data_IF_827128439001
#
_entry.id   IF_827128439001
#
_cell.length_a   1.000
_cell.length_b   1.000
_cell.length_c   1.000
_cell.angle_alpha   90.00
_cell.angle_beta   90.00
_cell.angle_gamma   90.00
#
_symmetry.space_group_name_H-M   'P 1'
#
loop_
_entity.id
_entity.type
_entity.pdbx_description
1 polymer ?
#
# COMPACT_ATOMS: atom_id res chain seq x y z
N UNK A 1 28.76 -49.65 -38.35
CA UNK A 1 28.02 -47.97 -38.69
C UNK A 1 26.42 -47.83 -38.20
N UNK A 2 25.64 -48.96 -38.83
CA UNK A 2 24.30 -49.15 -37.61
C UNK A 2 23.81 -49.08 -36.59
N UNK A 3 25.16 -49.85 -35.49
CA UNK A 3 25.06 -49.94 -34.33
C UNK A 3 25.19 -48.73 -33.65
N UNK A 4 26.19 -47.56 -33.82
CA UNK A 4 26.10 -46.37 -33.52
C UNK A 4 25.53 -45.11 -33.40
N UNK A 5 24.59 -45.56 -34.44
CA UNK A 5 23.33 -44.81 -34.92
C UNK A 5 22.20 -44.66 -33.89
N UNK A 6 22.02 -46.19 -33.60
CA UNK A 6 20.93 -46.95 -32.60
C UNK A 6 21.29 -45.84 -31.11
N UNK A 7 22.27 -46.07 -30.57
CA UNK A 7 23.12 -46.00 -29.35
C UNK A 7 22.31 -44.07 -29.29
N UNK A 8 23.24 -42.95 -30.43
CA UNK A 8 23.14 -41.71 -30.43
C UNK A 8 21.33 -41.81 -30.34
N UNK A 9 20.78 -42.29 -30.84
CA UNK A 9 19.23 -42.09 -30.91
C UNK A 9 18.77 -42.26 -29.32
N UNK A 10 18.79 -43.30 -28.81
CA UNK A 10 18.64 -43.87 -27.90
C UNK A 10 19.03 -42.49 -26.57
N UNK A 11 20.17 -42.32 -27.12
CA UNK A 11 20.53 -41.13 -25.61
C UNK A 11 20.24 -39.64 -26.03
N UNK A 12 19.61 -38.88 -27.34
CA UNK A 12 18.78 -38.24 -27.47
C UNK A 12 17.46 -38.40 -27.18
N UNK A 13 16.62 -39.50 -27.22
CA UNK A 13 15.90 -39.74 -26.56
C UNK A 13 15.26 -39.48 -25.14
N UNK A 14 16.29 -40.20 -24.65
CA UNK A 14 16.64 -39.94 -22.56
C UNK A 14 17.09 -38.56 -22.47
N UNK A 15 17.46 -37.74 -23.44
CA UNK A 15 17.59 -36.27 -22.82
C UNK A 15 16.56 -35.77 -23.12
N UNK A 16 15.67 -36.14 -24.33
CA UNK A 16 14.45 -35.43 -25.00
C UNK A 16 13.55 -35.45 -23.48
N UNK A 17 13.38 -36.98 -22.57
CA UNK A 17 12.64 -37.20 -22.15
C UNK A 17 12.51 -36.62 -20.49
N UNK A 18 13.98 -35.74 -19.94
CA UNK A 18 13.99 -35.24 -19.00
C UNK A 18 13.84 -33.82 -19.11
N UNK A 19 13.47 -33.72 -20.35
CA UNK A 19 12.82 -32.07 -20.44
C UNK A 19 11.06 -32.24 -20.03
N UNK A 20 10.53 -33.09 -20.29
CA UNK A 20 9.28 -33.40 -20.01
C UNK A 20 9.02 -33.54 -18.71
N UNK A 21 10.01 -34.36 -17.79
CA UNK A 21 9.62 -34.24 -16.20
C UNK A 21 9.67 -32.52 -15.43
N UNK A 22 9.88 -32.22 -15.92
CA UNK A 22 9.88 -30.66 -15.29
C UNK A 22 9.45 -29.75 -15.92
N UNK A 23 8.25 -30.02 -16.91
CA UNK A 23 6.98 -29.71 -17.50
C UNK A 23 5.44 -29.63 -16.51
N UNK A 24 6.07 -30.70 -15.92
CA UNK A 24 4.67 -30.94 -14.64
C UNK A 24 5.24 -29.99 -13.21
N UNK A 25 4.90 -28.83 -13.24
CA UNK A 25 5.17 -27.82 -12.54
C UNK A 25 4.23 -28.44 -11.14
N UNK A 26 5.22 -28.49 -9.98
CA UNK A 26 3.91 -29.25 -8.86
C UNK A 26 3.63 -27.90 -8.93
N UNK A 27 2.21 -28.00 -8.84
CA UNK A 27 1.45 -26.88 -8.26
C UNK A 27 1.28 -26.55 -6.83
N UNK A 28 1.95 -25.37 -6.38
CA UNK A 28 2.19 -24.87 -5.20
C UNK A 28 1.09 -24.40 -4.43
N UNK A 29 1.03 -24.82 -3.29
CA UNK A 29 0.06 -24.96 -2.33
C UNK A 29 -0.43 -23.24 -2.27
N UNK A 30 -1.96 -22.85 -1.41
CA UNK A 30 -2.22 -22.03 -1.30
C UNK A 30 -0.94 -21.44 0.10
N UNK A 31 0.12 -21.90 0.66
CA UNK A 31 0.22 -21.71 1.55
C UNK A 31 1.69 -21.67 1.34
N UNK A 32 2.22 -22.20 0.52
CA UNK A 32 3.54 -21.43 0.14
C UNK A 32 3.50 -20.24 -1.24
N UNK A 33 2.08 -20.20 -1.96
CA UNK A 33 2.11 -18.66 -3.14
C UNK A 33 1.89 -17.55 -1.90
N UNK A 34 1.58 -17.47 -0.51
CA UNK A 34 1.33 -16.84 -0.07
C UNK A 34 2.57 -16.55 1.20
N UNK A 35 3.39 -17.51 1.95
CA UNK A 35 4.95 -17.10 1.75
C UNK A 35 5.54 -16.84 1.29
N UNK A 36 6.07 -17.23 -0.67
CA UNK A 36 6.69 -16.25 -1.55
C UNK A 36 6.12 -15.12 -1.62
N UNK A 37 5.00 -14.90 -1.67
CA UNK A 37 4.51 -13.56 -1.87
C UNK A 37 5.04 -12.70 -0.47
N UNK A 38 4.74 -12.87 0.82
CA UNK A 38 5.60 -12.30 1.63
C UNK A 38 6.88 -11.82 1.75
N UNK A 39 7.64 -13.08 1.40
CA UNK A 39 8.94 -12.37 1.20
C UNK A 39 9.81 -12.19 -0.10
N UNK A 40 8.33 -11.55 -0.77
CA UNK A 40 9.14 -10.92 -2.52
C UNK A 40 8.64 -9.37 -1.81
N UNK A 41 7.49 -9.52 -1.08
CA UNK A 41 6.81 -8.27 -0.34
C UNK A 41 7.96 -7.14 0.09
N UNK A 42 8.75 -8.23 1.39
CA UNK A 42 9.09 -7.66 2.28
C UNK A 42 11.07 -7.50 1.99
N UNK A 43 11.16 -7.74 0.55
CA UNK A 43 12.61 -6.92 -0.53
C UNK A 43 12.06 -6.19 -1.16
N UNK A 44 10.67 -5.01 -1.49
CA UNK A 44 10.57 -4.27 -1.97
C UNK A 44 11.03 -3.44 -1.16
N UNK A 45 12.14 -2.14 -1.91
CA UNK A 45 12.64 -1.24 -1.63
C UNK A 45 12.55 0.31 -2.40
N UNK A 46 11.84 -0.20 -3.06
CA UNK A 46 11.03 0.75 -3.85
C UNK A 46 10.14 0.77 -4.77
N UNK A 47 9.00 1.51 -4.85
CA UNK A 47 7.92 1.54 -6.10
C UNK A 47 7.49 2.84 -6.53
N UNK A 48 6.79 2.52 -7.85
CA UNK A 48 5.76 3.44 -7.84
C UNK A 48 4.26 2.87 -8.32
N UNK A 49 2.93 3.89 -7.80
CA UNK A 49 1.63 3.50 -7.22
C UNK A 49 1.05 4.17 -8.21
N UNK A 50 0.31 3.81 -9.03
CA UNK A 50 -1.13 4.51 -9.48
C UNK A 50 -2.19 4.41 -8.28
N UNK A 51 -3.06 5.11 -7.59
CA UNK A 51 -4.11 4.98 -7.07
C UNK A 51 -5.62 5.79 -7.67
N UNK A 52 -6.43 4.57 -7.24
CA UNK A 52 -7.77 5.05 -7.63
C UNK A 52 -8.87 5.15 -6.36
N UNK A 53 -9.41 6.05 -5.56
CA UNK A 53 -10.62 5.66 -4.80
C UNK A 53 -11.82 6.37 -5.06
N UNK A 54 -12.95 5.17 -5.56
CA UNK A 54 -14.25 5.60 -5.57
C UNK A 54 -15.42 5.45 -4.23
N UNK A 55 -15.62 6.59 -4.12
CA UNK A 55 -16.98 6.39 -2.98
C UNK A 55 -18.85 6.84 -3.73
N UNK A 56 -19.15 5.94 -3.43
CA UNK A 56 -20.91 6.17 -4.20
C UNK A 56 -21.68 6.04 -2.90
N UNK A 57 -22.72 7.09 -2.82
CA UNK A 57 -23.74 7.01 -2.25
C UNK A 57 -24.66 6.99 -2.76
N UNK A 58 -25.76 5.65 -2.70
CA UNK A 58 -27.07 5.42 -3.83
C UNK A 58 -28.32 5.68 -2.76
N UNK A 59 -28.66 6.96 -2.60
CA UNK A 59 -30.25 7.06 -1.51
C UNK A 59 -31.23 6.78 -2.78
N UNK A 60 -32.56 6.10 -1.90
CA UNK A 60 -33.78 6.08 -2.28
C UNK A 60 -34.87 7.39 -2.93
N UNK A 61 -34.09 8.64 -2.25
CA UNK A 61 -34.43 9.67 -3.11
C UNK A 61 -34.11 10.51 -3.39
N UNK A 62 -32.71 9.94 -3.89
CA UNK A 62 -31.90 10.58 -5.07
C UNK A 62 -31.31 9.37 -5.95
N UNK A 63 -31.89 8.91 -6.70
CA UNK A 63 -31.59 7.74 -8.11
C UNK A 63 -30.52 8.09 -8.18
N UNK A 64 -29.60 9.20 -8.71
CA UNK A 64 -28.57 9.77 -9.77
C UNK A 64 -27.38 9.48 -8.30
N UNK A 65 -27.69 9.61 -7.05
CA UNK A 65 -26.67 9.47 -5.79
C UNK A 65 -25.59 10.50 -6.06
N UNK A 66 -24.53 10.29 -5.35
CA UNK A 66 -23.63 10.81 -5.19
C UNK A 66 -22.01 10.39 -5.35
N UNK A 67 -21.33 10.17 -6.48
CA UNK A 67 -20.15 9.73 -6.45
C UNK A 67 -18.82 10.59 -6.48
N UNK A 68 -17.73 10.10 -5.39
CA UNK A 68 -16.54 10.94 -5.82
C UNK A 68 -15.28 10.20 -6.06
N UNK A 69 -14.30 10.00 -6.82
CA UNK A 69 -13.60 10.08 -7.37
C UNK A 69 -12.40 10.59 -7.29
N UNK A 70 -11.25 9.98 -6.33
CA UNK A 70 -10.00 10.40 -6.18
C UNK A 70 -8.83 10.07 -7.02
N UNK A 71 -7.99 10.12 -7.85
CA UNK A 71 -6.93 9.75 -8.08
C UNK A 71 -5.54 10.19 -7.83
N UNK A 72 -4.58 9.29 -7.85
CA UNK A 72 -3.17 9.63 -7.38
C UNK A 72 -2.21 8.70 -8.22
N UNK A 73 -0.91 9.40 -7.86
CA UNK A 73 0.37 8.64 -8.11
C UNK A 73 1.38 8.35 -7.27
N UNK A 74 2.22 7.84 -6.88
CA UNK A 74 2.89 7.55 -5.12
C UNK A 74 3.90 6.79 -5.81
N UNK A 75 5.16 7.47 -5.78
CA UNK A 75 6.54 7.16 -5.89
C UNK A 75 6.86 7.19 -4.44
N UNK A 76 7.64 5.60 -4.00
CA UNK A 76 8.27 5.86 -2.92
C UNK A 76 9.92 4.76 -2.68
N UNK A 77 10.81 5.73 -2.12
CA UNK A 77 11.69 4.72 -1.74
C UNK A 77 11.64 4.38 -0.09
N UNK A 78 12.01 3.24 0.16
CA UNK A 78 12.13 2.78 1.53
C UNK A 78 13.21 2.38 2.04
N UNK A 79 14.49 2.27 1.05
CA UNK A 79 15.55 2.27 1.44
C UNK A 79 16.55 2.81 0.72
N UNK A 80 17.81 2.95 0.51
CA UNK A 80 18.28 3.35 2.32
C UNK A 80 17.69 4.43 3.19
N UNK A 81 17.54 5.94 2.63
CA UNK A 81 16.64 6.13 3.11
C UNK A 81 14.93 6.23 2.88
N UNK A 82 14.18 6.89 3.78
CA UNK A 82 12.64 7.16 3.06
C UNK A 82 12.58 8.52 2.57
N UNK A 83 11.94 8.54 1.37
CA UNK A 83 11.44 9.57 0.24
C UNK A 83 10.03 9.66 -0.40
N UNK A 84 9.10 10.15 -0.88
CA UNK A 84 7.87 10.11 -1.04
C UNK A 84 7.74 11.30 -2.26
N UNK A 85 7.06 10.59 -3.22
CA UNK A 85 6.37 11.91 -3.85
C UNK A 85 4.76 11.35 -4.20
N UNK A 86 3.88 12.17 -4.05
CA UNK A 86 2.95 11.73 -4.01
C UNK A 86 2.28 13.08 -4.77
N UNK A 87 1.38 12.69 -5.57
CA UNK A 87 0.80 13.93 -6.77
C UNK A 87 -1.04 12.93 -6.73
N UNK A 88 -1.80 13.90 -6.12
CA UNK A 88 -3.42 13.67 -5.97
C UNK A 88 -4.28 14.49 -6.33
N UNK A 89 -5.03 14.21 -7.52
CA UNK A 89 -6.11 14.67 -8.20
C UNK A 89 -7.30 14.91 -7.39
N UNK A 90 -7.79 16.19 -6.92
CA UNK A 90 -8.44 16.98 -5.78
C UNK A 90 -10.19 16.68 -6.01
N UNK A 91 -11.32 15.58 -6.09
CA UNK A 91 -12.35 15.54 -6.60
C UNK A 91 -12.92 17.00 -6.45
N UNK A 92 -13.99 17.55 -7.65
CA UNK A 92 -14.83 18.49 -7.86
C UNK A 92 -13.62 19.28 -8.51
N UNK A 93 -12.09 19.39 -8.61
CA UNK A 93 -11.84 20.56 -8.48
C UNK A 93 -10.71 20.17 -9.63
N UNK A 94 -9.93 20.48 -10.30
CA UNK A 94 -8.77 20.35 -11.61
C UNK A 94 -7.48 20.42 -11.09
N UNK A 95 -7.53 21.24 -9.64
CA UNK A 95 -6.63 21.39 -8.88
C UNK A 95 -5.81 19.80 -8.20
N UNK A 96 -4.11 19.49 -8.73
CA UNK A 96 -3.39 18.54 -8.18
C UNK A 96 -2.87 19.24 -7.03
N UNK A 97 -2.87 18.34 -5.69
CA UNK A 97 -2.04 18.58 -4.82
C UNK A 97 -1.11 17.46 -4.81
N UNK A 98 0.57 18.20 -5.15
CA UNK A 98 1.84 17.55 -4.90
C UNK A 98 2.24 17.81 -3.44
N UNK A 99 2.72 16.82 -3.12
CA UNK A 99 3.16 16.16 -1.60
C UNK A 99 4.67 15.37 -1.96
N UNK A 100 5.96 16.21 -1.38
CA UNK A 100 7.00 15.59 -1.37
C UNK A 100 7.59 14.90 0.16
N UNK A 101 8.43 13.96 0.33
CA UNK A 101 8.46 13.96 1.79
C UNK A 101 10.07 13.34 1.67
N UNK A 102 11.25 13.97 1.97
CA UNK A 102 12.46 13.55 2.29
C UNK A 102 13.39 14.46 2.89
N UNK A 103 14.34 13.48 4.10
CA UNK A 103 14.81 14.08 4.98
C UNK A 103 14.51 14.96 6.15
N UNK A 104 13.51 14.04 6.59
CA UNK A 104 12.42 14.59 7.83
C UNK A 104 11.53 16.05 7.69
N UNK A 105 11.96 16.51 6.54
CA UNK A 105 10.93 17.49 5.42
C UNK A 105 9.63 16.94 5.11
N UNK A 106 8.56 17.62 5.17
CA UNK A 106 7.45 17.74 3.72
C UNK A 106 7.59 18.95 3.54
N UNK A 107 6.97 18.85 2.07
CA UNK A 107 7.17 19.88 1.02
C UNK A 107 5.78 19.76 0.15
N UNK A 108 4.64 20.69 0.76
CA UNK A 108 2.77 20.16 0.02
C UNK A 108 2.99 21.46 -0.84
N UNK A 109 2.17 21.17 -2.01
CA UNK A 109 1.98 22.74 -2.80
C UNK A 109 0.65 22.72 -2.53
N UNK A 110 0.44 24.14 -2.28
CA UNK A 110 -0.82 24.78 -2.24
C UNK A 110 -1.82 23.93 -3.53
N UNK A 111 -3.05 23.54 -3.68
CA UNK A 111 -3.66 23.39 -4.75
C UNK A 111 -4.37 24.51 -5.27
N UNK A 112 -4.66 25.76 -4.53
CA UNK A 112 -5.37 26.93 -5.00
C UNK A 112 -4.22 27.99 -5.48
N UNK A 113 -3.44 27.73 -4.93
CA UNK A 113 -1.91 29.28 -5.60
C UNK A 113 -1.31 28.66 -5.87
N UNK A 114 -0.93 27.67 -6.06
CA UNK A 114 0.60 26.85 -6.25
C UNK A 114 1.80 26.87 -5.20
N UNK A 115 1.68 27.94 -4.01
CA UNK A 115 2.75 27.71 -2.81
C UNK A 115 3.43 26.77 -2.38
N UNK A 116 4.09 26.24 -1.78
CA UNK A 116 4.88 25.60 -1.15
C UNK A 116 5.25 26.22 0.37
N UNK A 117 4.73 24.77 0.76
CA UNK A 117 5.02 24.53 2.29
C UNK A 117 5.66 23.65 2.72
N UNK A 118 6.72 24.20 3.73
CA UNK A 118 8.38 23.44 4.29
C UNK A 118 7.46 22.69 5.56
N UNK A 119 6.83 21.83 5.76
CA UNK A 119 7.37 21.80 7.31
C UNK A 119 7.95 20.67 7.71
N UNK A 120 8.33 20.76 9.17
CA UNK A 120 9.24 19.40 9.59
C UNK A 120 8.34 18.50 9.99
N UNK A 121 9.05 17.14 9.80
CA UNK A 121 8.49 16.09 9.91
C UNK A 121 9.00 15.17 10.93
N UNK A 122 10.34 15.62 11.82
CA UNK A 122 10.99 14.99 12.80
C UNK A 122 9.98 13.95 13.86
N UNK A 123 10.47 12.75 13.38
CA UNK A 123 9.61 11.65 13.98
C UNK A 123 8.68 11.09 13.30
N UNK A 124 8.39 11.53 12.13
CA UNK A 124 7.30 10.84 10.54
C UNK A 124 8.31 9.68 10.50
N UNK A 125 9.93 9.40 9.91
CA UNK A 125 10.69 8.55 10.40
C UNK A 125 10.17 7.43 10.87
N UNK A 126 10.23 7.57 12.77
CA UNK A 126 9.60 6.17 13.59
C UNK A 126 7.78 5.85 13.29
N UNK A 127 6.83 6.85 12.99
CA UNK A 127 5.90 6.84 12.79
C UNK A 127 5.73 5.88 11.72
N UNK A 128 6.46 6.55 10.64
CA UNK A 128 6.43 5.57 9.38
C UNK A 128 7.02 4.03 9.85
N UNK A 129 7.82 3.66 10.42
CA UNK A 129 8.22 2.57 10.89
C UNK A 129 7.85 1.71 12.09
N UNK A 130 6.78 2.47 12.79
CA UNK A 130 5.85 0.99 13.32
C UNK A 130 4.08 1.22 12.08
N UNK A 131 4.32 1.81 10.69
CA UNK A 131 3.53 1.73 9.78
C UNK A 131 3.54 0.46 9.44
N UNK A 132 5.14 0.72 8.77
CA UNK A 132 5.94 -0.63 8.44
C UNK A 132 5.95 -1.58 9.51
N UNK A 133 5.74 -1.52 10.78
CA UNK A 133 5.85 -3.14 11.88
C UNK A 133 4.38 -3.91 11.78
N UNK A 134 3.59 -2.93 11.09
CA UNK A 134 1.95 -3.13 11.11
C UNK A 134 2.12 -4.05 9.58
N UNK A 135 2.82 -3.55 9.04
CA UNK A 135 3.02 -4.81 8.32
C UNK A 135 3.15 -6.21 8.28
N UNK A 136 3.87 -6.62 9.13
CA UNK A 136 4.15 -7.84 9.97
C UNK A 136 3.25 -8.37 10.57
N UNK A 137 1.92 -7.39 10.87
CA UNK A 137 0.98 -8.01 11.70
C UNK A 137 0.01 -8.39 10.64
N UNK A 138 -0.30 -7.78 9.09
CA UNK A 138 -0.90 -8.35 7.74
C UNK A 138 0.07 -9.71 7.99
N UNK A 139 1.14 -9.90 7.26
CA UNK A 139 1.76 -11.31 6.82
C UNK A 139 1.37 -12.28 8.49
N UNK A 140 1.67 -12.10 9.28
CA UNK A 140 1.13 -13.07 10.50
C UNK A 140 -0.26 -13.49 10.03
N UNK A 141 -1.53 -12.25 9.86
CA UNK A 141 -2.86 -12.77 9.52
C UNK A 141 -2.69 -13.64 8.62
N UNK A 142 -2.36 -13.69 7.61
CA UNK A 142 -2.36 -13.73 5.87
C UNK A 142 -1.71 -15.44 6.36
N UNK A 143 -0.77 -15.81 7.23
CA UNK A 143 -0.08 -16.87 7.59
C UNK A 143 -1.21 -17.84 8.45
N UNK A 144 -1.69 -17.18 9.54
CA UNK A 144 -2.53 -17.81 10.55
C UNK A 144 -4.01 -18.14 9.89
N UNK A 145 -4.71 -17.24 8.69
CA UNK A 145 -5.55 -17.15 8.46
C UNK A 145 -5.45 -17.66 7.01
N UNK A 146 -4.77 -18.82 6.90
CA UNK A 146 -5.17 -19.40 5.40
C UNK A 146 -6.03 -20.37 5.27
N UNK A 147 -6.67 -20.69 5.93
CA UNK A 147 -8.13 -21.49 5.55
C UNK A 147 -9.21 -20.50 5.14
N UNK A 148 -9.26 -19.21 5.41
CA UNK A 148 -9.90 -18.18 5.14
C UNK A 148 -9.28 -17.29 3.92
N UNK A 149 -8.57 -17.57 3.74
CA UNK A 149 -8.06 -16.84 2.21
C UNK A 149 -8.27 -17.48 0.93
N UNK A 150 -8.92 -17.15 -0.37
CA UNK A 150 -9.41 -17.50 -1.43
C UNK A 150 -7.57 -17.49 -1.96
N UNK A 151 -7.55 -18.50 -2.88
CA UNK A 151 -6.42 -18.75 -3.37
C UNK A 151 -7.00 -18.54 -5.35
N UNK A 152 -7.28 -17.77 -5.80
CA UNK A 152 -7.42 -18.12 -7.43
C UNK A 152 -6.24 -17.91 -8.22
N UNK A 153 -6.47 -18.38 -9.68
CA UNK A 153 -5.18 -17.95 -10.89
C UNK A 153 -6.26 -17.80 -12.00
N UNK A 154 -5.24 -16.23 -12.40
CA UNK A 154 -6.08 -15.61 -13.54
C UNK A 154 -5.13 -15.00 -14.56
N UNK A 155 -4.68 -15.39 -15.80
CA UNK A 155 -4.22 -15.31 -16.28
C UNK A 155 -2.45 -15.33 -16.08
N UNK A 156 -1.79 -15.77 -15.70
CA UNK A 156 -0.76 -15.51 -15.14
C UNK A 156 -0.37 -15.51 -13.88
N UNK A 157 -1.40 -14.93 -13.49
CA UNK A 157 -0.88 -14.14 -12.09
C UNK A 157 -2.24 -15.10 -11.00
N UNK A 158 -1.53 -14.64 -9.33
CA UNK A 158 -2.36 -15.45 -8.46
C UNK A 158 -3.11 -14.97 -7.86
N UNK A 159 -3.95 -14.59 -7.60
CA UNK A 159 -5.37 -13.86 -6.73
C UNK A 159 -5.31 -13.98 -5.19
N UNK A 160 -4.99 -13.39 -4.57
CA UNK A 160 -5.35 -14.02 -3.52
C UNK A 160 -6.38 -12.87 -2.28
N UNK A 161 -7.52 -13.38 -2.19
CA UNK A 161 -8.71 -12.80 -1.88
C UNK A 161 -9.25 -13.05 -0.38
N UNK A 162 -9.46 -11.65 0.45
CA UNK A 162 -9.32 -12.02 1.51
C UNK A 162 -11.03 -10.97 1.78
N UNK A 163 -11.98 -12.13 2.27
CA UNK A 163 -13.38 -11.42 2.71
C UNK A 163 -13.45 -11.33 4.37
N UNK A 164 -14.10 -10.96 4.75
CA UNK A 164 -14.74 -10.39 5.89
C UNK A 164 -13.18 -9.86 7.23
N UNK A 165 -12.91 -8.66 6.63
CA UNK A 165 -12.28 -8.30 7.44
C UNK A 165 -11.76 -8.02 8.69
N UNK A 166 -12.85 -8.35 9.54
CA UNK A 166 -13.22 -7.73 10.79
C UNK A 166 -11.62 -8.63 11.88
N UNK A 167 -11.33 -9.92 11.43
CA UNK A 167 -10.52 -10.80 11.95
C UNK A 167 -9.05 -10.17 12.10
N UNK A 168 -8.65 -9.35 10.69
CA UNK A 168 -7.50 -8.53 10.42
C UNK A 168 -7.57 -7.73 11.49
N UNK A 169 -8.59 -6.62 11.12
CA UNK A 169 -8.28 -5.64 12.19
C UNK A 169 -8.03 -5.82 13.78
N UNK A 170 -9.05 -6.36 13.92
CA UNK A 170 -8.24 -7.00 15.68
C UNK A 170 -6.99 -7.76 15.99
N UNK A 171 -6.31 -8.00 14.73
CA UNK A 171 -5.03 -8.63 14.42
C UNK A 171 -4.05 -7.31 14.17
N UNK A 172 -4.58 -6.41 13.98
CA UNK A 172 -3.82 -4.83 14.27
C UNK A 172 -3.78 -4.16 15.50
N UNK A 173 -4.80 -5.15 16.76
CA UNK A 173 -5.49 -3.76 17.37
C UNK A 173 -6.19 -2.64 17.01
N UNK A 174 -6.78 -2.43 16.08
CA UNK A 174 -7.32 -1.44 15.68
C UNK A 174 -8.85 -1.67 16.77
N UNK A 175 -9.50 -0.40 17.48
CA UNK A 175 -10.89 -0.28 18.56
C UNK A 175 -12.04 -1.53 17.59
N UNK A 176 -12.34 -2.30 18.36
CA UNK A 176 -14.10 -2.65 17.32
C UNK A 176 -14.76 -1.13 17.13
N UNK A 177 -15.11 -0.10 17.99
CA UNK A 177 -15.87 0.88 17.30
C UNK A 177 -15.70 1.69 16.61
N UNK A 178 -13.97 1.34 15.67
CA UNK A 178 -13.41 2.23 14.39
C UNK A 178 -13.63 1.90 13.64
N UNK A 179 -14.20 0.20 13.37
CA UNK A 179 -14.46 -0.36 12.28
C UNK A 179 -15.82 -1.27 12.02
N UNK A 180 -16.78 -1.06 13.12
CA UNK A 180 -18.39 -1.13 13.34
C UNK A 180 -18.71 -0.48 12.02
N UNK A 181 -18.49 0.59 11.59
CA UNK A 181 -18.93 1.17 10.36
C UNK A 181 -18.70 0.87 8.82
N UNK A 182 -17.62 -0.20 8.91
CA UNK A 182 -16.98 -1.31 7.81
C UNK A 182 -18.17 -2.40 7.97
N UNK A 183 -18.65 -2.19 6.40
CA UNK A 183 -19.12 -3.68 6.45
C UNK A 183 -18.61 -4.39 5.03
N UNK A 184 -18.80 -5.73 4.60
CA UNK A 184 -18.09 -6.53 3.49
C UNK A 184 -17.15 -5.90 2.90
N UNK A 185 -16.68 -5.41 3.84
CA UNK A 185 -14.77 -5.39 3.00
C UNK A 185 -14.05 -6.50 2.19
N UNK A 186 -13.80 -6.64 1.25
CA UNK A 186 -13.16 -7.34 0.43
C UNK A 186 -12.01 -7.28 -0.22
N UNK A 187 -11.14 -7.52 0.41
CA UNK A 187 -9.36 -7.36 -0.26
C UNK A 187 -8.91 -8.47 -1.00
N UNK A 188 -8.20 -7.79 -2.30
CA UNK A 188 -7.74 -8.84 -3.24
C UNK A 188 -5.99 -8.24 -3.33
N UNK A 189 -5.34 -9.07 -3.70
CA UNK A 189 -3.93 -8.86 -4.00
C UNK A 189 -3.71 -10.03 -5.17
N UNK A 190 -3.85 -9.14 -6.13
CA UNK A 190 -2.83 -10.23 -7.55
C UNK A 190 -1.38 -10.00 -7.99
N UNK A 191 -0.90 -11.18 -7.82
CA UNK A 191 0.02 -11.59 -7.64
C UNK A 191 0.89 -12.06 -8.85
N UNK A 192 2.01 -11.49 -9.59
CA UNK A 192 3.04 -12.36 -10.67
C UNK A 192 3.23 -13.86 -10.54
N UNK A 193 2.54 -14.60 -10.95
CA UNK A 193 3.21 -15.93 -10.51
C UNK A 193 4.42 -16.48 -10.93
N UNK A 194 5.52 -15.74 -11.64
CA UNK A 194 6.81 -15.92 -11.40
C UNK A 194 7.63 -14.93 -10.40
N UNK A 195 7.69 -13.93 -10.41
CA UNK A 195 8.40 -12.95 -9.38
C UNK A 195 7.43 -12.73 -7.82
N UNK A 196 6.44 -13.41 -7.91
CA UNK A 196 5.97 -13.40 -6.45
C UNK A 196 5.06 -11.73 -6.19
N UNK A 197 5.72 -10.60 -6.73
CA UNK A 197 5.75 -9.30 -6.52
C UNK A 197 4.06 -8.83 -6.65
N UNK A 198 4.15 -7.64 -6.12
CA UNK A 198 1.91 -7.83 -6.40
C UNK A 198 2.02 -6.59 -7.74
N UNK A 199 0.75 -6.74 -8.25
CA UNK A 199 0.70 -6.20 -9.62
C UNK A 199 -0.37 -5.03 -8.92
N UNK A 200 -1.79 -5.68 -8.26
CA UNK A 200 -2.78 -4.75 -8.12
C UNK A 200 -3.03 -5.43 -6.72
N UNK A 201 -3.01 -3.71 -5.94
CA UNK A 201 -4.00 -4.01 -4.70
C UNK A 201 -5.70 -3.49 -4.94
N UNK A 202 -6.62 -4.33 -4.63
CA UNK A 202 -8.26 -3.69 -4.51
C UNK A 202 -8.32 -3.89 -3.21
N UNK A 203 -9.02 -3.09 -2.61
CA UNK A 203 -10.24 -3.19 -1.66
C UNK A 203 -11.27 -2.02 -1.57
N UNK A 204 -12.51 -3.00 -1.55
CA UNK A 204 -13.99 -2.60 -1.44
C UNK A 204 -14.86 -3.00 -0.03
N UNK A 205 -16.20 -2.13 -0.22
CA UNK A 205 -16.69 -2.72 0.69
C UNK A 205 -17.86 -1.50 1.28
N UNK A 206 -18.71 -1.42 1.95
CA UNK A 206 -19.34 -0.30 2.99
C UNK A 206 -19.09 0.07 3.62
N UNK A 207 -19.27 1.65 4.16
CA UNK A 207 -19.22 2.46 4.84
C UNK A 207 -20.25 2.51 5.12
N UNK A 208 -20.62 2.63 6.71
CA UNK A 208 -22.15 3.11 7.16
C UNK A 208 -21.85 4.12 8.77
N UNK A 209 -22.35 4.96 8.02
CA UNK A 209 -22.17 6.22 9.20
C UNK A 209 -24.00 6.75 9.55
N UNK A 210 -24.33 6.34 10.71
CA UNK A 210 -25.83 6.32 11.03
C UNK A 210 -26.48 5.39 10.30
N UNK A 211 -27.52 6.15 9.12
CA UNK A 211 -28.35 5.88 8.08
C UNK A 211 -27.83 6.07 6.56
N UNK A 212 -26.49 6.28 6.84
CA UNK A 212 -25.64 7.02 5.40
C UNK A 212 -25.05 5.63 5.04
N UNK A 213 -25.44 4.78 3.99
CA UNK A 213 -24.21 3.55 3.84
C UNK A 213 -23.62 4.44 2.36
N UNK A 214 -22.33 3.89 2.29
CA UNK A 214 -21.52 4.14 0.93
C UNK A 214 -20.84 3.46 0.43
N UNK A 215 -20.85 2.81 -1.01
CA UNK A 215 -20.14 2.26 -1.16
C UNK A 215 -18.45 2.15 -1.50
N UNK A 216 -17.59 1.97 -1.40
CA UNK A 216 -16.28 2.20 -1.79
C UNK A 216 -15.22 0.96 -2.47
N UNK A 217 -14.59 1.72 -3.45
CA UNK A 217 -13.37 0.61 -3.83
C UNK A 217 -11.94 1.39 -4.18
N UNK A 218 -11.52 0.83 -3.45
CA UNK A 218 -9.93 1.75 -4.08
C UNK A 218 -9.15 0.48 -4.75
N UNK A 219 -7.77 0.87 -5.45
CA UNK A 219 -7.30 0.56 -6.52
C UNK A 219 -5.91 0.78 -6.11
N UNK A 220 -4.82 0.01 -5.86
CA UNK A 220 -3.26 0.37 -6.24
C UNK A 220 -2.72 -0.42 -7.14
N UNK A 221 -2.19 0.27 -8.18
CA UNK A 221 -1.34 -0.49 -9.08
C UNK A 221 0.09 -0.24 -8.91
N UNK A 222 0.73 -1.29 -8.57
CA UNK A 222 2.56 -1.41 -8.61
C UNK A 222 2.68 -1.37 -10.06
N UNK A 223 4.11 -0.53 -10.15
CA UNK A 223 4.95 -0.33 -11.37
C UNK A 223 6.50 0.20 -10.48
N UNK A 224 7.40 -0.09 -11.53
CA UNK A 224 8.58 0.08 -11.10
C UNK A 224 9.34 -0.31 -9.98
N UNK A 225 8.73 -1.54 -9.19
CA UNK A 225 9.36 -1.93 -8.24
C UNK A 225 10.97 -2.57 -8.13
N UNK A 226 11.58 -1.81 -7.31
CA UNK A 226 12.75 -2.09 -6.97
C UNK A 226 13.75 -0.83 -8.21
N UNK A 227 12.70 -0.05 -8.99
CA UNK A 227 13.79 0.42 -9.68
C UNK A 227 13.06 2.08 -9.81
N UNK A 228 12.81 2.72 -8.54
CA UNK A 228 12.42 4.37 -8.44
C UNK A 228 14.05 4.80 -7.75
N UNK A 229 14.89 5.26 -8.93
CA UNK A 229 16.52 5.77 -8.35
C UNK A 229 16.35 6.96 -7.78
N UNK A 230 15.67 7.96 -7.89
CA UNK A 230 15.81 8.96 -6.66
C UNK A 230 13.87 10.28 -6.59
N UNK A 231 13.70 10.47 -6.23
CA UNK A 231 12.42 11.43 -5.83
C UNK A 231 13.70 12.90 -5.60
N UNK A 232 13.56 13.55 -6.50
CA UNK A 232 13.86 15.01 -6.79
C UNK A 232 12.48 15.84 -6.09
N UNK A 233 13.30 16.73 -5.09
CA UNK A 233 12.23 17.79 -4.55
C UNK A 233 12.67 19.12 -5.75
N UNK A 234 11.57 19.69 -6.20
CA UNK A 234 11.60 20.87 -7.02
C UNK A 234 12.29 21.88 -6.01
N UNK A 235 13.11 23.10 -6.61
CA UNK A 235 13.27 23.73 -6.56
C UNK A 235 12.84 25.24 -5.30
N UNK A 236 11.88 25.55 -5.97
CA UNK A 236 10.81 26.25 -5.36
C UNK A 236 9.98 25.59 -3.97
N UNK A 237 10.34 24.13 -3.70
CA UNK A 237 9.64 23.86 -2.74
C UNK A 237 10.74 23.94 -1.22
N UNK A 238 12.34 23.47 -1.95
CA UNK A 238 13.53 23.74 -0.81
C UNK A 238 13.59 24.89 -0.26
N UNK A 239 12.88 26.29 -1.41
CA UNK A 239 13.25 27.48 -0.88
C UNK A 239 12.05 27.79 -0.26
N UNK A 240 10.94 27.02 -0.34
CA UNK A 240 9.47 27.40 0.53
C UNK A 240 10.16 27.95 1.97
N UNK A 241 9.79 28.53 2.61
CA UNK A 241 9.45 28.89 4.49
C UNK A 241 9.16 27.73 5.12
N UNK A 242 10.03 27.52 6.00
CA UNK A 242 9.52 26.46 7.32
C UNK A 242 8.49 27.15 7.67
N UNK A 243 6.81 25.76 8.24
CA UNK A 243 5.82 26.41 8.73
C UNK A 243 5.85 25.26 9.92
N UNK A 244 5.71 25.67 11.08
CA UNK A 244 5.38 24.86 12.26
C UNK A 244 4.31 23.92 11.45
N UNK A 245 4.93 22.81 12.37
CA UNK A 245 3.51 21.54 12.04
C UNK A 245 2.40 21.65 12.80
N UNK A 246 1.43 21.07 12.56
CA UNK A 246 -0.01 21.62 13.19
C UNK A 246 0.26 20.55 14.55
N UNK A 247 0.76 19.85 15.13
CA UNK A 247 1.17 19.55 16.33
C UNK A 247 2.04 20.33 16.98
N UNK A 248 3.11 20.80 16.54
CA UNK A 248 3.71 22.15 17.00
C UNK A 248 3.50 23.22 17.47
N UNK A 249 2.25 23.58 16.43
CA UNK A 249 1.07 25.11 16.86
C UNK A 249 0.32 24.54 18.04
N UNK A 250 -0.16 23.60 18.50
CA UNK A 250 -0.99 22.79 19.17
C UNK A 250 -0.74 22.83 20.68
N UNK A 251 1.08 22.44 20.45
CA UNK A 251 1.80 22.33 21.86
C UNK A 251 1.80 23.84 21.84
N UNK A 252 2.47 24.36 21.14
CA UNK A 252 2.71 26.20 21.46
C UNK A 252 1.33 27.14 22.45
N UNK A 253 0.14 26.59 21.33
CA UNK A 253 -0.96 26.87 22.19
C UNK A 253 -1.50 26.55 23.77
N UNK A 254 -1.38 25.23 23.78
CA UNK A 254 -1.20 24.60 25.22
C UNK A 254 -0.69 25.19 26.56
N UNK A 255 0.49 25.73 25.65
CA UNK A 255 1.75 25.89 26.77
C UNK A 255 1.49 27.42 27.05
N UNK A 256 0.93 28.18 25.90
CA UNK A 256 0.43 29.69 26.33
C UNK A 256 -0.85 30.01 27.37
N UNK A 257 -1.59 28.64 27.06
CA UNK A 257 -2.94 28.47 27.93
C UNK A 257 -2.49 27.58 29.32
N UNK A 258 -1.61 27.37 29.57
CA UNK A 258 -1.37 26.17 30.86
C UNK A 258 0.42 26.91 31.32
N UNK A 259 0.93 27.70 31.86
CA UNK A 259 2.08 28.32 32.03
C UNK A 259 2.84 26.68 33.12
N UNK A 260 1.74 26.58 34.23
CA UNK A 260 1.79 25.92 35.00
C UNK A 260 2.58 24.53 34.88
N UNK A 261 2.88 23.67 33.40
CA UNK A 261 3.47 22.59 33.81
C UNK A 261 4.78 22.80 33.25
N UNK A 262 5.46 23.68 32.90
CA UNK A 262 6.80 23.59 32.70
C UNK A 262 8.00 23.41 33.53
N UNK A 263 7.41 23.70 35.12
CA UNK A 263 8.31 23.58 36.27
C UNK A 263 8.35 22.29 36.98
N UNK A 264 8.12 21.21 36.81
CA UNK A 264 7.78 19.46 37.40
C UNK A 264 8.74 18.82 36.09
N UNK A 265 9.41 19.13 35.26
CA UNK A 265 10.06 17.94 34.66
C UNK A 265 11.22 17.93 34.70
N UNK A 266 11.87 19.17 35.25
CA UNK A 266 13.72 18.87 35.71
C UNK A 266 14.32 18.81 36.85
N UNK A 267 13.02 18.20 37.92
CA UNK A 267 14.02 17.33 39.32
C UNK A 267 13.20 15.91 38.86
N UNK A 268 14.01 15.17 38.74
CA UNK A 268 14.12 13.73 38.58
C UNK A 268 15.84 12.82 37.71
#
# INVERSE_FOLDING_TARGET
>A
MKKSLKKSLFILLTLLSVFFIVACGNKLSKKEVIEKFIESDKNIKSADLTMTMKIEQKNSTNPAGISMEASGNLSVILEPALAMKMDITVPFSNNKLAMYMKDDYSYIQNPNNNQWIKQSNKGFGEQFTKLYAQSNAMYDFLLKNIDKIDLKEKGGNYLLIIKNFKDLFKSLNIPENQFDMFNDISMTFEIDKKTFLPITFTMSGAIKVENIKMDFAFEAKYSNINNVKEIIIPKEALEAKEEKSPEEQQQETEKIENPEIDDKVDKK
#
